data_IF_612196622911
#
_entry.id   IF_612196622911
#
_cell.length_a   1.000
_cell.length_b   1.000
_cell.length_c   1.000
_cell.angle_alpha   90.00
_cell.angle_beta   90.00
_cell.angle_gamma   90.00
#
_symmetry.space_group_name_H-M   'P 1'
#
loop_
_entity.id
_entity.type
_entity.pdbx_description
1 polymer ?
#
# COMPACT_ATOMS: atom_id res chain seq x y z
N UNK A 1 24.03 19.83 -6.81
CA UNK A 1 24.89 18.57 -5.91
C UNK A 1 23.63 18.29 -5.08
N UNK A 2 22.88 17.38 -5.74
CA UNK A 2 22.02 17.11 -4.39
C UNK A 2 20.85 15.89 -5.22
N UNK A 3 20.36 15.07 -4.40
CA UNK A 3 21.35 13.71 -4.97
C UNK A 3 20.33 13.13 -5.74
N UNK A 4 21.56 11.80 -6.03
CA UNK A 4 20.99 10.77 -7.47
C UNK A 4 19.97 9.84 -6.75
N UNK A 5 19.11 9.99 -5.30
CA UNK A 5 18.16 9.32 -5.07
C UNK A 5 16.71 9.65 -6.00
N UNK A 6 15.84 8.32 -6.12
CA UNK A 6 14.62 8.18 -6.24
C UNK A 6 13.69 8.81 -5.59
N UNK A 7 12.69 9.31 -5.86
CA UNK A 7 11.82 10.01 -5.41
C UNK A 7 10.66 9.21 -4.63
N UNK A 8 10.20 9.55 -3.81
CA UNK A 8 9.09 8.30 -3.56
C UNK A 8 8.51 7.69 -4.15
N UNK A 9 7.38 8.11 -5.33
CA UNK A 9 6.59 7.91 -6.40
C UNK A 9 7.56 6.89 -7.16
N UNK A 10 8.87 7.05 -7.68
CA UNK A 10 9.76 6.21 -8.47
C UNK A 10 10.17 5.02 -7.68
N UNK A 11 10.84 4.93 -6.13
CA UNK A 11 11.00 4.25 -5.06
C UNK A 11 9.65 3.14 -4.85
N UNK A 12 8.19 3.76 -5.14
CA UNK A 12 7.26 2.89 -5.28
C UNK A 12 6.69 1.71 -6.29
N UNK A 13 7.25 2.29 -7.48
CA UNK A 13 7.37 1.37 -9.12
C UNK A 13 8.06 0.56 -8.50
N UNK A 14 9.78 0.95 -8.22
CA UNK A 14 10.84 0.37 -8.48
C UNK A 14 10.57 -1.29 -7.91
N UNK A 15 11.13 -1.99 -9.00
CA UNK A 15 10.89 -3.50 -8.92
C UNK A 15 11.52 -3.85 -7.90
N UNK A 16 12.44 -3.65 -7.76
CA UNK A 16 13.38 -3.93 -6.94
C UNK A 16 12.69 -4.08 -4.82
N UNK A 17 12.34 -3.30 -4.98
CA UNK A 17 11.35 -2.81 -3.65
C UNK A 17 10.16 -3.18 -3.24
N UNK A 18 9.65 -3.68 -4.92
CA UNK A 18 8.27 -4.41 -4.81
C UNK A 18 8.42 -5.46 -4.31
N UNK A 19 9.69 -6.37 -4.70
CA UNK A 19 9.99 -7.62 -4.56
C UNK A 19 10.42 -7.61 -2.87
N UNK A 20 10.96 -7.14 -2.66
CA UNK A 20 11.06 -7.24 -1.15
C UNK A 20 10.09 -6.76 -0.09
N UNK A 21 9.13 -6.08 -0.67
CA UNK A 21 8.02 -6.05 -0.30
C UNK A 21 7.09 -7.25 0.28
N UNK A 22 6.92 -7.98 -1.29
CA UNK A 22 5.97 -9.24 -1.86
C UNK A 22 6.81 -10.45 -0.59
N UNK A 23 8.42 -10.41 -0.52
CA UNK A 23 8.91 -11.25 -0.08
C UNK A 23 8.49 -11.63 1.51
N UNK A 24 8.90 -10.20 2.13
CA UNK A 24 8.45 -9.77 3.92
C UNK A 24 6.93 -10.11 3.98
N UNK A 25 5.97 -9.88 2.47
CA UNK A 25 4.91 -9.97 2.95
C UNK A 25 4.59 -11.88 3.23
N UNK A 26 5.51 -12.12 2.11
CA UNK A 26 5.02 -13.98 2.53
C UNK A 26 5.44 -14.64 3.55
N UNK A 27 6.30 -13.90 3.93
CA UNK A 27 7.29 -14.45 5.27
C UNK A 27 6.31 -14.07 6.65
N UNK A 28 5.38 -12.81 6.28
CA UNK A 28 4.64 -12.47 7.49
C UNK A 28 3.43 -13.04 6.85
N UNK A 29 2.69 -13.46 6.13
CA UNK A 29 1.74 -14.84 5.82
C UNK A 29 1.61 -15.85 5.73
N UNK A 30 2.98 -16.64 6.33
CA UNK A 30 3.01 -17.52 6.62
C UNK A 30 2.40 -18.54 7.00
N UNK A 31 2.23 -18.08 8.53
CA UNK A 31 1.61 -18.85 9.24
C UNK A 31 -0.28 -18.65 9.38
N UNK A 32 -0.53 -17.94 8.39
CA UNK A 32 -2.28 -17.89 8.20
C UNK A 32 -2.70 -18.53 6.90
N UNK A 33 -4.40 -18.78 7.49
CA UNK A 33 -4.68 -20.01 6.40
C UNK A 33 -4.95 -18.63 5.47
N UNK A 34 -5.26 -19.31 3.96
CA UNK A 34 -5.23 -19.21 2.62
C UNK A 34 -6.61 -17.79 2.85
N UNK A 35 -7.50 -18.30 3.39
CA UNK A 35 -8.90 -17.30 3.37
C UNK A 35 -8.27 -16.08 3.95
N UNK A 36 -7.37 -15.87 4.78
CA UNK A 36 -6.84 -14.70 5.62
C UNK A 36 -5.21 -14.14 4.73
N UNK A 37 -4.78 -14.57 4.29
CA UNK A 37 -3.88 -14.31 3.49
C UNK A 37 -4.31 -13.27 2.72
N UNK A 38 -3.24 -11.58 2.67
CA UNK A 38 -2.98 -10.81 1.93
C UNK A 38 -2.82 -11.16 0.35
N UNK A 39 -3.35 -10.85 -1.04
CA UNK A 39 -3.79 -12.10 -2.18
C UNK A 39 -2.90 -10.32 -3.10
N UNK A 40 -3.20 -9.10 -2.94
CA UNK A 40 -2.12 -8.23 -3.78
C UNK A 40 -1.95 -6.86 -2.69
N UNK A 41 -0.87 -6.36 -2.83
CA UNK A 41 -0.59 -5.42 -2.29
C UNK A 41 -0.29 -3.77 -3.01
N UNK A 42 0.30 -2.42 -2.92
CA UNK A 42 0.56 -1.82 -3.66
C UNK A 42 1.10 -0.68 -2.28
N UNK A 43 2.22 -0.66 -3.17
CA UNK A 43 3.28 0.45 -2.32
C UNK A 43 2.93 1.94 -2.60
N UNK A 44 2.59 2.87 -1.72
CA UNK A 44 2.17 4.03 -1.98
C UNK A 44 3.65 5.20 -2.27
N UNK A 45 3.29 5.89 -3.07
CA UNK A 45 4.30 6.80 -3.62
C UNK A 45 4.13 8.09 -2.79
N UNK A 46 3.55 7.84 -1.60
CA UNK A 46 2.88 9.19 -1.26
C UNK A 46 2.75 9.09 0.14
N UNK A 47 2.85 10.11 1.03
CA UNK A 47 3.06 10.27 2.50
C UNK A 47 1.45 10.41 2.86
N UNK A 48 0.55 9.54 3.43
CA UNK A 48 -0.96 10.03 3.83
C UNK A 48 -0.80 10.85 5.28
N UNK A 49 -0.86 12.32 5.15
CA UNK A 49 -1.50 12.79 6.95
C UNK A 49 -2.60 12.26 7.58
N UNK A 50 -2.55 12.55 8.60
CA UNK A 50 -3.76 12.32 9.41
C UNK A 50 -3.88 13.73 8.99
N UNK A 51 -5.51 13.02 9.21
CA UNK A 51 -7.01 14.45 8.76
C UNK A 51 -6.90 14.41 6.82
N UNK A 52 -6.38 13.90 6.23
CA UNK A 52 -6.23 13.44 4.81
C UNK A 52 -7.78 13.39 3.97
N UNK A 53 -7.87 12.97 3.20
CA UNK A 53 -8.94 12.90 2.45
C UNK A 53 -9.07 11.00 2.88
N UNK A 54 -8.22 10.58 2.75
CA UNK A 54 -8.09 9.04 3.31
C UNK A 54 -7.97 8.79 4.84
N UNK A 55 -7.72 9.37 5.29
CA UNK A 55 -7.29 9.18 7.07
C UNK A 55 -8.06 10.33 7.88
N UNK A 56 -8.84 9.68 9.18
CA UNK A 56 -8.85 9.95 10.06
C UNK A 56 -7.78 11.09 11.10
N UNK A 57 -8.41 11.76 11.82
CA UNK A 57 -7.56 12.58 12.24
C UNK A 57 -6.52 11.66 13.37
N UNK A 58 -7.45 10.23 13.79
CA UNK A 58 -6.56 9.14 14.39
C UNK A 58 -5.94 8.23 13.00
N UNK A 59 -5.31 8.49 11.94
CA UNK A 59 -5.15 7.66 11.45
C UNK A 59 -5.71 6.18 10.92
N UNK A 60 -7.06 6.68 11.36
CA UNK A 60 -7.80 5.23 10.67
C UNK A 60 -8.15 5.64 8.93
N UNK A 61 -8.41 4.29 8.65
CA UNK A 61 -8.52 4.50 6.77
C UNK A 61 -10.73 5.09 7.19
N UNK A 62 -10.69 6.45 6.14
CA UNK A 62 -11.52 6.81 5.46
C UNK A 62 -12.02 5.92 4.14
N UNK A 63 -13.28 4.94 4.64
CA UNK A 63 -13.77 4.14 3.50
C UNK A 63 -14.49 4.68 1.89
N UNK A 64 -15.01 6.62 2.28
CA UNK A 64 -15.20 7.08 1.21
C UNK A 64 -13.73 7.73 0.55
N UNK A 65 -12.61 8.13 0.82
CA UNK A 65 -11.32 8.25 0.53
C UNK A 65 -10.76 7.38 0.15
N UNK A 66 -10.66 5.92 0.12
CA UNK A 66 -10.75 4.50 -0.62
C UNK A 66 -11.09 4.59 -1.81
N UNK A 67 -12.29 5.33 -1.86
CA UNK A 67 -12.72 4.55 -4.02
C UNK A 67 -12.86 6.38 -4.77
N UNK A 68 -12.22 7.07 -3.62
CA UNK A 68 -11.78 8.70 -4.72
C UNK A 68 -10.44 8.12 -5.47
N UNK A 69 -9.29 8.06 -4.27
CA UNK A 69 -8.01 7.33 -4.80
C UNK A 69 -8.40 5.98 -5.41
N UNK A 70 -7.02 6.09 -6.34
CA UNK A 70 -6.77 4.77 -8.02
C UNK A 70 -6.82 3.62 -6.81
N UNK A 71 -7.38 3.34 -5.71
CA UNK A 71 -7.27 2.52 -4.70
C UNK A 71 -8.85 1.36 -5.26
N UNK A 72 -9.22 1.22 -6.46
CA UNK A 72 -10.29 0.38 -6.79
C UNK A 72 -10.16 -0.71 -5.96
N UNK A 73 -10.80 -0.97 -4.73
CA UNK A 73 -11.37 -1.91 -3.90
C UNK A 73 -12.62 -2.41 -4.38
N UNK A 74 -12.54 -3.14 -5.49
CA UNK A 74 -13.57 -3.42 -6.06
C UNK A 74 -13.90 -4.47 -5.87
N UNK A 75 -14.87 -4.95 -4.71
CA UNK A 75 -15.30 -6.50 -4.48
C UNK A 75 -14.84 -7.53 -5.01
N UNK A 76 -13.65 -7.95 -5.18
CA UNK A 76 -13.74 -9.65 -5.19
C UNK A 76 -13.76 -9.78 -3.88
N UNK A 77 -15.13 -10.29 -4.09
CA UNK A 77 -16.21 -10.84 -3.05
C UNK A 77 -17.13 -11.62 -3.86
N UNK A 78 -16.70 -12.36 -4.84
CA UNK A 78 -16.88 -13.63 -5.57
C UNK A 78 -16.55 -14.48 -5.58
#
# INVERSE_FOLDING_TARGET
DTDDWLSLAELAEHPEVRRTVEEGLDTAMSSFNNAERVKKVKVLGEEWLPDSEELTPTSKLKPLGLLGSSFAFLLVWK
#
